data_IF_257834564939
#
_entry.id   IF_257834564939
#
_cell.length_a   1.000
_cell.length_b   1.000
_cell.length_c   1.000
_cell.angle_alpha   90.00
_cell.angle_beta   90.00
_cell.angle_gamma   90.00
#
_symmetry.space_group_name_H-M   'P 1'
#
loop_
_entity.id
_entity.type
_entity.pdbx_description
1 polymer ?
#
# COMPACT_ATOMS: atom_id res chain seq x y z
N UNK A 1 1.15 -13.05 -7.35
CA UNK A 1 2.30 -12.99 -8.18
C UNK A 1 3.19 -12.23 -7.64
N UNK A 2 4.71 -12.53 -7.16
CA UNK A 2 5.96 -11.44 -6.72
C UNK A 2 6.24 -10.77 -7.37
N UNK A 3 6.67 -9.76 -6.78
CA UNK A 3 6.90 -7.52 -7.99
C UNK A 3 7.89 -7.91 -8.79
N UNK A 4 8.70 -9.18 -9.26
CA UNK A 4 9.75 -9.51 -10.21
C UNK A 4 8.80 -10.11 -11.30
N UNK A 5 8.08 -10.89 -10.90
CA UNK A 5 7.54 -11.84 -12.03
C UNK A 5 6.38 -10.42 -12.57
N UNK A 6 5.65 -9.78 -11.81
CA UNK A 6 4.70 -8.89 -12.07
C UNK A 6 5.62 -7.60 -12.46
N UNK A 7 6.54 -7.55 -12.25
CA UNK A 7 7.45 -6.16 -13.76
C UNK A 7 7.71 -6.60 -14.49
N UNK A 8 7.87 -8.12 -15.10
CA UNK A 8 7.99 -9.26 -15.90
C UNK A 8 6.71 -9.27 -16.59
N UNK A 9 5.67 -9.38 -16.01
CA UNK A 9 4.58 -9.22 -16.83
C UNK A 9 3.86 -8.29 -17.48
N UNK A 10 3.96 -7.35 -16.98
CA UNK A 10 3.45 -5.44 -17.19
C UNK A 10 4.76 -4.98 -18.49
N UNK A 11 5.90 -5.56 -18.12
CA UNK A 11 7.31 -4.88 -19.71
C UNK A 11 6.76 -6.44 -20.87
N UNK A 12 6.45 -7.33 -20.65
CA UNK A 12 5.84 -7.84 -21.74
C UNK A 12 4.39 -7.78 -22.18
N UNK A 13 3.68 -7.23 -21.46
CA UNK A 13 2.21 -7.26 -22.18
C UNK A 13 1.94 -6.22 -22.65
N UNK A 14 2.47 -4.78 -21.85
CA UNK A 14 3.36 -3.10 -22.87
C UNK A 14 3.64 -3.51 -23.87
N UNK A 15 4.61 -4.73 -24.46
CA UNK A 15 5.34 -4.60 -25.77
C UNK A 15 4.36 -4.52 -26.72
N UNK A 16 5.14 -3.93 -27.98
CA UNK A 16 4.42 -3.43 -29.09
C UNK A 16 3.78 -4.96 -29.53
N UNK A 17 3.76 -5.86 -29.83
CA UNK A 17 3.28 -7.42 -30.61
C UNK A 17 2.65 -7.99 -28.99
N UNK A 18 2.66 -7.84 -28.21
CA UNK A 18 1.73 -8.96 -26.98
C UNK A 18 0.53 -8.85 -27.44
N UNK A 19 -0.31 -7.83 -27.22
CA UNK A 19 -1.93 -7.98 -28.00
C UNK A 19 -2.09 -8.26 -29.35
N UNK A 20 -1.32 -8.30 -30.00
CA UNK A 20 -1.44 -8.99 -31.21
C UNK A 20 -1.11 -10.53 -30.95
N UNK A 21 -0.04 -10.93 -30.44
CA UNK A 21 0.24 -12.47 -30.43
C UNK A 21 -1.01 -13.06 -29.40
N UNK A 22 -1.64 -12.29 -28.46
CA UNK A 22 -2.60 -13.10 -28.00
C UNK A 22 -4.07 -12.73 -28.68
N UNK A 23 -4.16 -11.61 -29.86
CA UNK A 23 -5.77 -12.02 -30.51
C UNK A 23 -5.45 -13.09 -31.43
N UNK A 24 -4.12 -13.22 -32.15
CA UNK A 24 -4.20 -14.47 -32.99
C UNK A 24 -4.24 -15.90 -32.29
N UNK A 25 -4.29 -16.07 -31.57
CA UNK A 25 -4.02 -17.38 -30.22
C UNK A 25 -5.51 -17.29 -29.63
N UNK A 26 -6.26 -16.38 -30.07
CA UNK A 26 -8.22 -16.13 -29.65
C UNK A 26 -8.64 -17.33 -29.46
N UNK A 27 -8.60 -18.26 -31.14
CA UNK A 27 -9.22 -19.60 -31.46
C UNK A 27 -8.98 -20.57 -30.63
N UNK A 28 -8.14 -20.26 -29.57
CA UNK A 28 -7.33 -21.42 -28.27
C UNK A 28 -6.87 -22.51 -28.71
N UNK A 29 -6.34 -22.60 -30.15
CA UNK A 29 -5.98 -23.75 -30.41
C UNK A 29 -4.20 -23.75 -30.49
N UNK A 30 -3.81 -24.84 -30.79
CA UNK A 30 -2.13 -24.70 -30.81
C UNK A 30 -1.16 -23.98 -32.10
N UNK A 31 -0.23 -23.15 -31.67
CA UNK A 31 0.28 -22.61 -32.65
C UNK A 31 1.67 -22.06 -32.50
N UNK A 32 2.67 -22.68 -33.79
CA UNK A 32 3.93 -22.31 -33.67
C UNK A 32 4.46 -21.17 -34.08
N UNK A 33 5.54 -20.79 -33.36
CA UNK A 33 5.82 -19.05 -33.26
C UNK A 33 5.95 -18.66 -34.63
N UNK A 34 6.57 -19.77 -35.81
CA UNK A 34 6.14 -19.23 -37.16
C UNK A 34 5.20 -18.97 -37.85
N UNK A 35 3.86 -19.77 -36.71
CA UNK A 35 3.05 -18.95 -37.82
C UNK A 35 1.90 -17.45 -37.14
N UNK A 36 2.32 -17.57 -35.94
CA UNK A 36 2.17 -16.16 -35.24
C UNK A 36 3.08 -15.03 -35.69
N UNK A 37 4.44 -15.35 -35.89
CA UNK A 37 5.40 -14.47 -36.89
C UNK A 37 5.00 -14.14 -38.20
N UNK A 38 4.39 -15.13 -39.12
CA UNK A 38 3.95 -14.77 -40.47
C UNK A 38 2.70 -13.49 -40.14
N UNK A 39 1.78 -13.79 -39.33
CA UNK A 39 0.21 -13.53 -39.41
C UNK A 39 0.53 -11.99 -38.80
N UNK A 40 1.60 -11.83 -37.75
CA UNK A 40 2.20 -10.07 -37.49
C UNK A 40 2.82 -9.97 -38.38
N UNK A 41 3.30 -9.98 -39.26
CA UNK A 41 4.66 -10.04 -39.75
C UNK A 41 5.82 -9.45 -39.56
N UNK A 42 5.86 -10.49 -38.23
CA UNK A 42 7.11 -10.25 -37.02
C UNK A 42 8.34 -11.35 -37.70
N UNK A 43 9.65 -10.85 -37.21
CA UNK A 43 10.39 -11.64 -37.20
C UNK A 43 10.46 -13.26 -36.27
N UNK A 44 10.75 -14.54 -36.40
CA UNK A 44 9.83 -15.90 -35.54
C UNK A 44 11.05 -15.63 -34.79
N UNK A 45 11.93 -15.24 -34.63
CA UNK A 45 12.90 -14.94 -33.32
C UNK A 45 12.13 -13.92 -31.60
N UNK A 46 10.97 -13.11 -32.77
CA UNK A 46 10.56 -12.08 -32.22
C UNK A 46 9.25 -12.89 -31.63
N UNK A 47 8.72 -13.40 -32.76
CA UNK A 47 7.41 -14.11 -32.04
C UNK A 47 7.91 -15.14 -30.65
N UNK A 48 8.81 -15.94 -31.14
CA UNK A 48 9.10 -16.80 -30.00
C UNK A 48 9.34 -16.61 -29.10
N UNK A 49 10.93 -15.02 -28.18
CA UNK A 49 10.39 -14.69 -26.92
C UNK A 49 9.46 -13.81 -26.51
N UNK A 50 8.68 -13.46 -27.19
CA UNK A 50 7.21 -13.29 -26.82
C UNK A 50 6.12 -14.52 -26.21
N UNK A 51 6.23 -15.59 -26.87
CA UNK A 51 5.22 -16.52 -26.10
C UNK A 51 6.19 -17.69 -25.12
N UNK A 52 7.40 -16.93 -25.60
CA UNK A 52 8.22 -17.99 -24.38
C UNK A 52 8.06 -17.01 -22.98
N UNK A 53 8.12 -15.87 -23.37
CA UNK A 53 7.85 -15.04 -22.23
C UNK A 53 6.12 -15.11 -21.35
N UNK A 54 5.19 -14.85 -22.47
CA UNK A 54 3.48 -15.27 -22.05
C UNK A 54 3.69 -16.91 -21.71
N UNK A 55 4.50 -18.17 -21.57
CA UNK A 55 4.04 -19.13 -21.26
C UNK A 55 4.94 -18.85 -19.77
N UNK A 56 6.10 -18.23 -19.90
CA UNK A 56 6.41 -18.04 -18.34
C UNK A 56 5.90 -17.39 -17.09
N UNK A 57 4.63 -16.72 -17.55
CA UNK A 57 3.99 -16.02 -17.38
C UNK A 57 2.62 -16.84 -16.80
N UNK A 58 2.30 -17.91 -17.66
CA UNK A 58 0.92 -18.45 -17.41
C UNK A 58 -0.15 -18.53 -18.31
N UNK A 59 0.27 -17.42 -18.93
CA UNK A 59 -0.90 -16.80 -20.09
C UNK A 59 -0.89 -17.71 -20.90
N UNK A 60 0.09 -18.34 -21.73
CA UNK A 60 -0.41 -19.43 -22.73
C UNK A 60 0.20 -21.11 -21.97
N UNK A 61 -0.01 -21.92 -22.83
CA UNK A 61 0.19 -23.09 -22.26
C UNK A 61 1.61 -23.37 -23.33
N UNK A 62 2.59 -24.09 -23.09
CA UNK A 62 3.39 -24.52 -24.20
C UNK A 62 3.68 -25.99 -24.20
N UNK A 63 3.82 -26.61 -25.05
CA UNK A 63 4.42 -28.17 -25.32
C UNK A 63 5.57 -28.22 -26.20
N UNK A 64 6.26 -29.08 -26.31
CA UNK A 64 7.01 -29.74 -27.02
C UNK A 64 6.28 -30.30 -28.74
N UNK A 65 6.47 -29.50 -29.68
CA UNK A 65 5.94 -30.38 -30.68
C UNK A 65 7.17 -31.29 -31.81
N UNK A 66 8.53 -30.47 -31.82
CA UNK A 66 9.71 -31.84 -31.84
C UNK A 66 10.71 -31.13 -30.98
N UNK A 67 11.81 -31.79 -31.95
CA UNK A 67 13.07 -31.94 -31.26
C UNK A 67 13.56 -30.68 -30.51
N UNK A 68 12.73 -29.46 -31.55
CA UNK A 68 13.99 -28.20 -31.70
C UNK A 68 12.44 -26.99 -31.47
N UNK A 69 11.55 -27.06 -31.85
CA UNK A 69 10.14 -26.53 -32.12
C UNK A 69 9.06 -27.15 -30.62
N UNK A 70 8.54 -25.55 -30.18
CA UNK A 70 7.00 -25.98 -29.40
C UNK A 70 5.58 -24.44 -30.18
N UNK A 71 5.28 -26.03 -29.68
CA UNK A 71 3.49 -25.25 -29.65
C UNK A 71 3.09 -24.60 -28.65
N UNK A 72 2.40 -22.92 -28.97
CA UNK A 72 1.67 -22.13 -27.93
C UNK A 72 0.08 -22.44 -27.65
N UNK A 73 -0.22 -22.56 -26.85
CA UNK A 73 -2.17 -22.33 -26.70
C UNK A 73 -2.60 -21.43 -25.75
N UNK A 74 -3.44 -20.43 -25.86
CA UNK A 74 -3.87 -19.58 -24.99
C UNK A 74 -4.66 -20.49 -23.88
N UNK A 75 -4.54 -20.16 -22.20
CA UNK A 75 -5.20 -20.78 -21.71
C UNK A 75 -6.38 -20.52 -21.48
N UNK A 76 -6.82 -19.27 -21.69
CA UNK A 76 -8.15 -18.38 -21.75
C UNK A 76 -8.05 -17.35 -22.65
N UNK A 77 -9.69 -17.38 -23.48
CA UNK A 77 -9.96 -16.18 -24.40
C UNK A 77 -10.06 -14.92 -23.30
N UNK A 78 -10.27 -15.20 -22.39
CA UNK A 78 -10.38 -14.04 -21.58
C UNK A 78 -9.78 -14.03 -20.41
N UNK A 79 -8.69 -12.69 -20.86
CA UNK A 79 -7.63 -12.62 -19.59
C UNK A 79 -8.13 -11.20 -18.81
N UNK A 80 -8.05 -11.62 -17.63
CA UNK A 80 -8.15 -10.36 -16.37
C UNK A 80 -6.72 -9.86 -15.84
N UNK A 81 -6.13 -8.96 -15.71
CA UNK A 81 -5.35 -8.42 -14.89
C UNK A 81 -6.15 -7.67 -14.37
N UNK A 82 -5.70 -8.15 -12.80
CA UNK A 82 -5.69 -7.56 -11.65
C UNK A 82 -4.60 -7.00 -10.81
N UNK A 83 -4.67 -5.91 -10.74
CA UNK A 83 -2.96 -5.25 -10.11
C UNK A 83 -3.88 -4.25 -8.68
N UNK A 84 -3.16 -4.54 -7.97
CA UNK A 84 -3.32 -4.47 -6.51
C UNK A 84 -1.79 -3.33 -6.53
N UNK A 85 -2.39 -2.36 -6.23
CA UNK A 85 -1.58 -0.92 -6.38
C UNK A 85 -1.19 -0.67 -4.91
N UNK A 86 -2.08 -1.33 -3.97
CA UNK A 86 -1.60 -1.28 -2.49
C UNK A 86 -0.33 -1.98 -1.72
N UNK A 87 0.21 -1.15 -1.34
CA UNK A 87 1.76 -1.94 -0.83
C UNK A 87 0.96 -3.05 0.53
N UNK A 88 1.12 -4.15 0.07
CA UNK A 88 0.60 -5.54 1.10
C UNK A 88 1.92 -5.73 2.39
N UNK A 89 2.78 -5.19 2.71
CA UNK A 89 3.49 -4.88 3.58
C UNK A 89 2.84 -4.36 4.46
N UNK A 90 1.60 -3.00 4.24
CA UNK A 90 1.55 -2.04 5.16
C UNK A 90 2.19 -0.95 5.50
N UNK A 91 1.28 0.28 5.26
CA UNK A 91 1.86 1.98 5.46
C UNK A 91 1.08 2.16 6.85
N UNK A 92 0.36 0.90 7.58
CA UNK A 92 -0.29 1.03 8.83
C UNK A 92 0.67 1.20 10.27
N UNK A 93 1.42 0.28 10.24
CA UNK A 93 2.52 -0.04 10.84
C UNK A 93 3.83 1.34 10.77
N UNK A 94 4.43 1.79 9.56
CA UNK A 94 4.87 3.01 9.78
C UNK A 94 4.07 4.27 10.00
N UNK A 95 2.65 4.13 9.58
CA UNK A 95 1.58 5.26 10.06
C UNK A 95 1.65 5.43 11.62
N UNK A 96 1.48 4.22 12.34
CA UNK A 96 1.68 3.78 14.00
C UNK A 96 2.80 4.59 14.69
N UNK A 97 4.09 4.67 13.77
CA UNK A 97 5.75 5.07 14.55
C UNK A 97 5.00 6.51 14.44
N UNK A 98 5.01 6.95 13.03
CA UNK A 98 4.55 8.52 13.16
C UNK A 98 3.73 8.93 14.02
N UNK A 99 2.60 8.05 14.72
CA UNK A 99 1.67 8.57 15.73
C UNK A 99 2.38 8.62 17.04
N UNK A 100 2.78 7.53 17.28
CA UNK A 100 3.51 6.84 18.55
C UNK A 100 4.86 8.56 18.65
N UNK A 101 5.96 9.00 17.29
CA UNK A 101 6.55 9.69 17.45
C UNK A 101 5.81 11.16 17.97
N UNK A 102 4.32 11.60 17.05
CA UNK A 102 3.63 12.76 17.37
C UNK A 102 3.47 12.38 19.00
N UNK A 103 2.73 11.63 19.38
CA UNK A 103 2.60 11.50 20.83
C UNK A 103 3.80 11.72 21.99
N UNK A 104 4.69 11.25 21.50
CA UNK A 104 5.88 11.19 22.52
C UNK A 104 6.76 12.76 22.72
N UNK A 105 6.30 13.20 21.92
CA UNK A 105 7.20 14.82 21.68
C UNK A 105 6.00 15.50 21.99
N UNK A 106 4.64 15.01 22.09
CA UNK A 106 3.53 16.28 22.96
C UNK A 106 3.79 16.13 24.19
N UNK A 107 3.51 14.81 24.80
CA UNK A 107 3.76 14.03 26.16
C UNK A 107 5.10 14.85 26.74
N UNK A 108 6.36 15.05 25.86
CA UNK A 108 7.39 15.60 26.34
C UNK A 108 7.57 17.49 26.44
N UNK A 109 6.72 17.93 25.43
CA UNK A 109 6.25 19.03 25.53
C UNK A 109 5.66 19.59 27.07
N UNK A 110 4.58 18.63 26.98
CA UNK A 110 3.78 19.32 28.11
C UNK A 110 4.84 18.87 29.85
N UNK A 111 5.46 17.73 29.86
CA UNK A 111 6.52 17.18 30.68
C UNK A 111 7.33 18.95 31.33
N UNK A 112 7.93 19.25 30.45
CA UNK A 112 8.65 20.43 30.27
C UNK A 112 8.05 21.92 30.88
N UNK A 113 6.45 21.63 30.22
CA UNK A 113 6.18 22.85 31.57
C UNK A 113 5.03 22.67 32.74
N UNK A 114 5.51 21.75 33.35
CA UNK A 114 5.73 21.59 34.91
C UNK A 114 4.05 21.66 34.78
N UNK A 115 3.24 20.73 34.10
CA UNK A 115 2.25 20.66 34.90
C UNK A 115 1.81 18.95 34.94
N UNK A 116 1.98 18.22 36.00
CA UNK A 116 1.95 16.61 35.92
C UNK A 116 0.01 16.25 36.37
N UNK A 117 -0.75 17.68 36.59
CA UNK A 117 -1.94 16.94 36.59
C UNK A 117 -2.32 16.69 35.07
N UNK A 118 -2.51 17.23 34.30
CA UNK A 118 -2.52 17.89 32.35
C UNK A 118 -2.12 16.14 32.12
N UNK A 119 -0.37 15.97 32.89
CA UNK A 119 0.02 14.66 31.83
C UNK A 119 -0.91 13.73 32.86
N UNK A 120 -1.07 13.27 33.77
CA UNK A 120 -1.98 12.45 34.43
C UNK A 120 -2.85 11.97 33.87
N UNK A 121 -3.97 13.36 33.56
CA UNK A 121 -5.10 12.78 33.08
C UNK A 121 -5.24 12.58 31.55
N UNK A 122 -4.16 13.66 30.80
CA UNK A 122 -4.13 12.95 29.17
C UNK A 122 -3.15 10.87 29.49
N UNK A 123 -2.63 10.56 30.20
CA UNK A 123 -2.26 8.99 30.06
C UNK A 123 -3.66 8.80 30.69
N UNK A 124 -4.38 8.85 31.29
CA UNK A 124 -5.56 8.62 31.42
C UNK A 124 -6.77 8.01 30.82
N UNK A 125 -6.78 8.70 30.36
CA UNK A 125 -7.76 8.92 29.05
C UNK A 125 -7.02 8.04 27.56
N UNK A 126 -6.03 8.18 27.63
CA UNK A 126 -5.43 7.27 26.40
C UNK A 126 -5.66 5.47 26.89
N UNK A 127 -5.35 5.55 28.02
CA UNK A 127 -5.12 4.02 28.27
C UNK A 127 -6.89 3.65 28.67
N UNK A 128 -8.08 4.38 29.73
CA UNK A 128 -8.93 3.97 29.96
C UNK A 128 -9.86 3.95 28.93
N UNK A 129 -10.02 5.57 28.21
CA UNK A 129 -11.48 5.71 27.10
C UNK A 129 -11.32 5.62 25.79
N UNK A 130 -9.66 4.55 25.40
CA UNK A 130 -9.74 4.14 24.22
C UNK A 130 -9.45 2.69 24.07
N UNK A 131 -9.50 1.95 25.22
CA UNK A 131 -9.08 0.41 25.19
C UNK A 131 -9.34 -0.20 24.42
N UNK A 132 -10.91 0.40 24.06
CA UNK A 132 -12.07 -0.83 23.14
C UNK A 132 -11.65 -0.63 21.49
N UNK A 133 -11.09 0.76 20.98
CA UNK A 133 -10.58 1.11 20.15
C UNK A 133 -9.41 0.70 19.77
N UNK A 134 -8.55 0.34 20.68
CA UNK A 134 -7.08 0.20 20.78
C UNK A 134 -7.31 -1.43 19.93
N UNK A 135 -8.12 -2.25 20.89
CA UNK A 135 -8.20 -3.55 21.15
C UNK A 135 -8.79 -4.31 19.55
N UNK A 136 -9.53 -3.28 18.69
CA UNK A 136 -10.10 -3.27 17.56
C UNK A 136 -9.60 -3.17 16.57
N UNK A 137 -8.27 -1.94 16.73
CA UNK A 137 -7.19 -1.73 15.93
C UNK A 137 -6.07 -3.04 15.60
N UNK A 138 -5.42 -3.55 17.00
CA UNK A 138 -4.89 -4.29 17.53
C UNK A 138 -5.20 -5.45 16.77
N UNK A 139 -7.03 -5.96 16.72
CA UNK A 139 -7.29 -6.92 16.02
C UNK A 139 -7.38 -6.92 14.72
N UNK A 140 -7.31 -6.06 13.97
CA UNK A 140 -6.96 -5.32 12.32
C UNK A 140 -5.94 -5.95 11.93
N UNK A 141 -5.22 -5.42 12.31
CA UNK A 141 -3.54 -5.60 12.53
C UNK A 141 -3.24 -7.16 12.13
N UNK A 142 -3.46 -7.91 13.03
CA UNK A 142 -3.44 -9.25 13.15
C UNK A 142 -4.03 -10.04 11.63
N UNK A 143 -5.39 -9.22 11.66
CA UNK A 143 -6.39 -9.83 10.13
C UNK A 143 -5.68 -9.30 8.94
N UNK A 144 -5.22 -8.32 8.93
CA UNK A 144 -4.46 -7.92 7.39
C UNK A 144 -5.36 -7.07 6.68
N UNK A 145 -6.28 -6.66 7.05
CA UNK A 145 -7.53 -6.02 6.36
C UNK A 145 -7.55 -4.89 5.79
N UNK A 146 -7.61 -4.07 4.53
CA UNK A 146 -7.63 -2.70 4.04
C UNK A 146 -8.12 -1.52 5.12
N UNK A 147 -8.62 -2.16 6.07
CA UNK A 147 -9.67 -1.07 7.28
C UNK A 147 -9.04 -0.23 8.31
N UNK A 148 -7.93 -0.25 8.37
CA UNK A 148 -6.69 -0.51 9.61
C UNK A 148 -6.29 1.06 9.39
N UNK A 149 -6.13 1.38 8.59
CA UNK A 149 -5.39 2.88 7.96
C UNK A 149 -6.40 4.05 8.53
N UNK A 150 -7.83 3.92 7.77
CA UNK A 150 -8.76 4.83 8.06
C UNK A 150 -9.22 4.81 9.23
N UNK A 151 -9.59 3.71 9.83
CA UNK A 151 -10.03 3.64 11.68
C UNK A 151 -8.83 3.96 12.29
N UNK A 152 -7.58 3.78 11.95
CA UNK A 152 -6.40 4.33 12.82
C UNK A 152 -6.32 6.18 12.98
N UNK A 153 -6.96 6.83 11.51
CA UNK A 153 -6.96 8.09 11.61
C UNK A 153 -8.12 8.65 12.52
N UNK A 154 -9.36 7.91 12.19
CA UNK A 154 -10.26 8.15 13.28
C UNK A 154 -9.97 8.07 14.62
N UNK A 155 -9.83 6.99 15.00
CA UNK A 155 -8.91 7.04 16.33
C UNK A 155 -8.32 8.43 16.97
N UNK A 156 -7.13 8.77 15.79
CA UNK A 156 -6.26 9.74 16.07
C UNK A 156 -6.70 10.78 16.16
N UNK A 157 -8.05 11.14 15.16
CA UNK A 157 -8.57 12.42 15.32
C UNK A 157 -9.42 12.23 16.81
N UNK A 158 -9.93 11.27 17.13
CA UNK A 158 -11.11 11.22 18.22
C UNK A 158 -9.87 11.71 19.90
N UNK A 159 -9.25 11.10 20.14
CA UNK A 159 -7.53 11.32 20.38
C UNK A 159 -7.00 12.56 20.79
N UNK A 160 -6.57 12.89 19.29
CA UNK A 160 -6.29 14.49 19.41
C UNK A 160 -7.14 15.48 20.14
N UNK A 161 -8.80 15.48 19.79
CA UNK A 161 -9.65 16.52 19.97
C UNK A 161 -9.59 16.27 21.57
N UNK A 162 -9.81 15.19 22.23
CA UNK A 162 -9.88 14.67 23.81
C UNK A 162 -9.01 15.28 24.47
N UNK A 163 -7.13 15.12 24.04
CA UNK A 163 -6.06 15.56 24.53
C UNK A 163 -6.37 17.20 24.15
N UNK A 164 -6.45 17.62 22.98
CA UNK A 164 -6.88 19.31 22.73
C UNK A 164 -7.83 20.15 23.90
N UNK A 165 -8.92 19.32 24.02
CA UNK A 165 -10.05 19.44 24.80
C UNK A 165 -8.84 20.32 26.29
N UNK A 166 -8.68 19.13 26.80
CA UNK A 166 -8.02 18.91 28.27
C UNK A 166 -6.56 20.08 28.59
N UNK A 167 -5.77 20.33 27.48
CA UNK A 167 -4.39 20.85 27.18
C UNK A 167 -5.12 22.34 26.79
N UNK A 168 -6.02 22.71 25.91
CA UNK A 168 -6.54 24.21 26.06
C UNK A 168 -6.79 24.56 27.18
N UNK A 169 -7.71 24.20 27.99
CA UNK A 169 -8.55 24.29 29.14
C UNK A 169 -7.55 24.76 29.79
N UNK A 170 -6.50 23.50 30.30
CA UNK A 170 -5.35 23.83 31.30
C UNK A 170 -4.34 24.70 31.14
N UNK A 171 -3.79 24.91 30.00
CA UNK A 171 -2.32 25.17 29.74
C UNK A 171 -3.16 26.47 28.65
N UNK A 172 -3.83 26.74 28.78
CA UNK A 172 -4.61 27.86 27.86
C UNK A 172 -4.23 27.43 25.92
N UNK A 173 -5.29 28.36 25.17
CA UNK A 173 -5.22 27.46 23.91
C UNK A 173 -3.69 27.64 22.95
N UNK A 174 -3.22 28.95 23.23
CA UNK A 174 -2.29 29.42 22.36
C UNK A 174 -0.90 28.79 23.36
N UNK A 175 -0.79 28.18 24.58
CA UNK A 175 0.08 27.48 24.53
C UNK A 175 0.06 25.88 24.16
N UNK A 176 -1.17 25.66 24.43
CA UNK A 176 -1.69 24.00 24.07
C UNK A 176 -1.17 24.16 22.16
N UNK A 177 -1.58 24.87 21.13
CA UNK A 177 -1.82 25.36 19.90
C UNK A 177 -0.13 25.15 19.77
N UNK A 178 1.03 25.47 20.59
CA UNK A 178 2.57 25.59 20.37
C UNK A 178 2.76 24.52 20.49
N UNK A 179 2.31 23.73 21.36
CA UNK A 179 2.77 21.98 21.93
C UNK A 179 2.62 21.39 21.04
N UNK A 180 1.27 21.35 20.59
CA UNK A 180 0.56 20.48 19.30
C UNK A 180 1.37 20.63 18.18
N UNK A 181 1.36 21.92 17.64
CA UNK A 181 1.94 22.35 16.15
C UNK A 181 3.96 22.05 16.18
N UNK A 182 4.42 22.11 17.32
CA UNK A 182 5.36 21.64 17.51
C UNK A 182 5.81 19.77 17.33
N UNK A 183 4.95 19.29 17.88
CA UNK A 183 5.02 17.46 17.82
C UNK A 183 4.50 17.27 16.31
N UNK A 184 3.09 17.77 15.90
CA UNK A 184 2.98 17.76 14.29
C UNK A 184 4.55 18.08 13.59
N UNK A 185 4.67 18.96 13.60
CA UNK A 185 6.25 19.61 12.87
C UNK A 185 7.41 18.34 13.08
N UNK A 186 7.36 17.88 14.25
CA UNK A 186 8.45 16.83 14.43
C UNK A 186 8.14 15.65 13.99
N UNK A 187 7.15 15.05 13.88
CA UNK A 187 6.66 13.35 13.73
C UNK A 187 6.59 13.99 11.92
N UNK A 188 6.13 14.69 11.58
CA UNK A 188 6.79 15.29 9.67
C UNK A 188 7.67 15.21 9.08
N UNK A 189 8.79 15.65 10.53
CA UNK A 189 9.94 15.74 9.83
C UNK A 189 11.02 14.37 9.87
N UNK A 190 10.28 13.62 10.89
CA UNK A 190 10.98 11.77 10.84
C UNK A 190 10.17 10.92 9.75
N UNK A 191 8.87 11.44 9.51
CA UNK A 191 8.73 10.44 8.32
C UNK A 191 7.58 11.72 7.00
N UNK A 192 8.07 12.19 6.41
CA UNK A 192 7.90 13.00 5.35
C UNK A 192 6.89 12.54 4.11
N UNK A 193 7.66 11.15 3.74
CA UNK A 193 6.89 11.25 2.30
C UNK A 193 5.53 10.26 2.75
N UNK A 194 6.10 9.93 4.14
CA UNK A 194 4.38 8.97 4.59
C UNK A 194 3.65 9.69 5.15
N UNK A 195 3.82 10.68 5.91
CA UNK A 195 2.78 12.05 6.48
C UNK A 195 1.65 12.14 4.46
N UNK A 196 2.68 12.46 3.99
CA UNK A 196 1.77 13.17 2.75
C UNK A 196 1.24 11.60 1.96
N UNK A 197 1.90 10.67 1.77
CA UNK A 197 1.26 9.59 0.87
C UNK A 197 -0.32 9.08 1.84
N UNK A 198 -0.24 8.77 3.21
CA UNK A 198 -1.17 8.25 3.96
C UNK A 198 -2.28 9.63 4.64
N UNK A 199 -2.01 10.95 3.96
CA UNK A 199 -2.75 11.95 4.61
C UNK A 199 -2.71 12.11 6.01
N UNK A 200 -1.72 11.53 6.80
CA UNK A 200 -1.65 11.29 8.59
C UNK A 200 -2.07 12.95 8.91
N UNK A 201 -1.73 13.73 8.64
CA UNK A 201 -1.79 14.93 9.47
C UNK A 201 -3.48 15.53 9.31
N UNK A 202 -4.32 14.74 8.39
CA UNK A 202 -5.25 15.89 8.46
C UNK A 202 -6.20 15.42 9.84
N UNK A 203 -6.02 13.93 10.57
CA UNK A 203 -6.67 14.32 11.64
C UNK A 203 -6.10 14.97 12.64
N UNK A 204 -5.29 15.96 12.63
CA UNK A 204 -4.52 16.61 13.52
C UNK A 204 -4.67 17.92 13.54
N UNK A 205 -5.07 18.55 12.26
CA UNK A 205 -5.32 19.66 11.76
C UNK A 205 -6.67 20.40 12.34
N UNK A 206 -7.17 19.56 12.87
CA UNK A 206 -8.86 20.05 12.93
C UNK A 206 -8.94 20.37 14.58
#
# INVERSE_FOLDING_TARGET
MDQRSFRQAVLLLSGDHSLGILKVMRDGQWHLSSEVAHHLNIHITTASKFLQGLADLGVVERRAHDARTSEYKLVSPRLRLEVDLADDVGPLREAVDFYVTYFQVLFEGIRRLGWPSVETEMQHRLTTDHQELRAAIFQEMIAGSNGGLDRLRDLIAAVHRDLWGICSQSLGRSTAERVFQRALREAVGTHPDLAVRCGLTRPLEA
#
